data_IF_937660378835
#
_entry.id   IF_937660378835
#
_cell.length_a   1.000
_cell.length_b   1.000
_cell.length_c   1.000
_cell.angle_alpha   90.00
_cell.angle_beta   90.00
_cell.angle_gamma   90.00
#
_symmetry.space_group_name_H-M   'P 1'
#
loop_
_entity.id
_entity.type
_entity.pdbx_description
1 polymer ?
#
# COMPACT_ATOMS: atom_id res chain seq x y z
N UNK A 1 2.60 -10.59 7.01
CA UNK A 1 2.53 -9.19 5.91
C UNK A 1 2.54 -8.04 5.85
N UNK A 2 1.92 -7.60 7.15
CA UNK A 2 2.41 -5.86 7.46
C UNK A 2 3.58 -6.15 8.31
N UNK A 3 4.29 -6.63 8.78
CA UNK A 3 5.86 -6.32 9.44
C UNK A 3 7.00 -6.84 8.40
N UNK A 4 6.69 -8.21 7.39
CA UNK A 4 7.55 -8.06 6.62
C UNK A 4 7.51 -7.06 5.64
N UNK A 5 6.36 -6.35 5.36
CA UNK A 5 6.59 -4.91 4.00
C UNK A 5 7.00 -3.96 4.95
N UNK A 6 6.44 -3.70 6.27
CA UNK A 6 6.79 -2.55 7.00
C UNK A 6 8.46 -2.80 7.23
N UNK A 7 9.28 -3.99 7.09
CA UNK A 7 10.88 -4.10 7.27
C UNK A 7 11.56 -4.14 6.11
N UNK A 8 10.98 -4.53 5.20
CA UNK A 8 11.58 -4.31 4.00
C UNK A 8 11.77 -3.01 3.50
N UNK A 9 10.75 -1.85 3.76
CA UNK A 9 10.93 -0.04 3.42
C UNK A 9 11.39 0.13 4.47
N UNK A 10 11.57 -0.38 5.60
CA UNK A 10 12.58 0.14 6.63
C UNK A 10 14.23 -0.43 6.18
N UNK A 11 14.14 -1.26 5.74
CA UNK A 11 15.77 -1.39 5.62
C UNK A 11 15.68 -0.55 4.24
N UNK A 12 15.22 -0.67 3.45
CA UNK A 12 15.03 0.20 1.87
C UNK A 12 15.51 1.35 2.30
N UNK A 13 14.68 2.12 3.36
CA UNK A 13 15.11 3.64 3.65
C UNK A 13 16.78 3.46 4.51
N UNK A 14 16.69 2.86 5.33
CA UNK A 14 18.07 2.54 6.26
C UNK A 14 19.54 2.78 5.29
N UNK A 15 19.08 1.59 3.80
CA UNK A 15 20.38 1.80 2.84
C UNK A 15 20.30 3.06 2.21
N UNK A 16 19.18 4.33 2.49
CA UNK A 16 19.27 5.45 1.35
C UNK A 16 18.91 5.45 0.32
N UNK A 17 18.14 4.31 0.04
CA UNK A 17 16.88 4.40 -1.03
C UNK A 17 15.63 4.76 -0.73
N UNK A 18 15.29 4.88 -1.97
CA UNK A 18 13.21 4.95 -2.04
C UNK A 18 12.99 3.98 -3.09
N UNK A 19 11.66 3.31 -2.92
CA UNK A 19 10.39 2.81 -3.82
C UNK A 19 10.29 3.05 -4.72
N UNK A 20 9.42 3.83 -4.54
CA UNK A 20 8.84 5.02 -5.06
C UNK A 20 7.67 4.50 -5.99
N UNK A 21 7.15 3.21 -5.61
CA UNK A 21 5.84 2.84 -6.16
C UNK A 21 5.50 1.24 -5.84
N UNK A 22 5.12 1.97 -4.53
CA UNK A 22 4.43 0.75 -3.30
C UNK A 22 2.69 1.21 -3.90
N UNK A 23 2.09 -0.07 -3.85
CA UNK A 23 0.92 -0.27 -4.30
C UNK A 23 0.48 -1.42 -3.98
N UNK A 24 -0.83 -2.11 -3.41
CA UNK A 24 -1.38 -3.47 -3.57
C UNK A 24 -1.06 -4.62 -5.11
N UNK A 25 -0.90 -3.85 -6.57
CA UNK A 25 -0.71 -4.85 -7.14
C UNK A 25 1.10 -5.34 -7.25
N UNK A 26 1.55 -4.33 -6.68
CA UNK A 26 2.83 -4.55 -6.73
C UNK A 26 3.31 -5.06 -5.19
N UNK A 27 2.61 -5.73 -4.38
CA UNK A 27 2.72 -6.95 -3.23
C UNK A 27 2.36 -8.42 -3.57
N UNK A 28 3.49 -9.02 -3.59
CA UNK A 28 3.39 -10.97 -4.52
C UNK A 28 3.07 -11.11 -2.82
N UNK A 29 1.91 -12.45 -3.19
CA UNK A 29 1.84 -13.26 -1.91
C UNK A 29 2.20 -15.07 -2.14
N UNK A 30 3.04 -15.49 -1.62
CA UNK A 30 2.66 -16.97 -1.65
C UNK A 30 2.84 -17.47 -0.35
N UNK A 31 2.46 -18.77 -0.86
CA UNK A 31 2.55 -19.99 0.72
C UNK A 31 4.24 -20.36 0.71
N UNK A 32 4.30 -20.12 1.99
CA UNK A 32 5.46 -21.00 2.42
C UNK A 32 5.39 -22.35 3.05
N UNK A 33 6.12 -23.67 2.83
CA UNK A 33 5.65 -24.37 3.51
C UNK A 33 7.21 -25.34 3.67
N UNK A 34 7.62 -26.36 4.31
CA UNK A 34 8.54 -26.59 4.50
C UNK A 34 9.52 -27.47 3.31
N UNK A 35 8.55 -27.43 2.57
CA UNK A 35 9.67 -27.77 1.55
C UNK A 35 10.16 -26.58 0.09
N UNK A 36 9.72 -25.06 0.78
CA UNK A 36 9.93 -24.15 0.21
C UNK A 36 8.45 -22.98 0.04
N UNK A 37 8.76 -21.87 -0.88
CA UNK A 37 7.89 -20.86 -1.31
C UNK A 37 7.33 -21.05 -2.93
N UNK A 38 5.56 -21.10 -2.91
CA UNK A 38 4.43 -21.18 -4.17
C UNK A 38 3.74 -20.44 -3.98
N UNK A 39 3.92 -19.93 -5.30
CA UNK A 39 2.48 -19.41 -5.92
C UNK A 39 1.51 -20.20 -6.01
N UNK A 40 1.35 -21.63 -5.61
CA UNK A 40 0.59 -22.33 -6.35
C UNK A 40 -0.43 -22.56 -4.27
N UNK A 41 -1.68 -23.21 -4.51
CA UNK A 41 -2.05 -23.41 -3.32
C UNK A 41 -2.38 -22.25 -2.39
N UNK A 42 -2.14 -20.82 -2.28
CA UNK A 42 -2.59 -19.93 -1.69
C UNK A 42 -3.88 -19.98 -1.50
N UNK A 43 -4.91 -20.22 -2.55
CA UNK A 43 -6.50 -19.94 -2.42
C UNK A 43 -7.14 -21.22 -2.01
N UNK A 44 -6.33 -22.14 -1.57
CA UNK A 44 -7.14 -23.21 -1.13
C UNK A 44 -6.57 -23.66 0.57
N UNK A 45 -5.03 -23.09 0.92
CA UNK A 45 -4.91 -22.75 2.03
C UNK A 45 -5.79 -21.37 2.47
N UNK A 46 -6.43 -20.64 1.91
CA UNK A 46 -7.15 -19.28 2.73
C UNK A 46 -8.64 -19.80 3.05
N UNK A 47 -9.26 -21.17 1.96
CA UNK A 47 -10.01 -21.62 2.49
C UNK A 47 -10.18 -22.71 3.47
N UNK A 48 -9.39 -23.54 3.14
CA UNK A 48 -9.41 -24.71 3.98
C UNK A 48 -7.96 -24.45 4.81
N UNK A 49 -7.75 -24.03 6.05
CA UNK A 49 -6.24 -23.92 6.57
C UNK A 49 -6.33 -25.00 7.29
N UNK A 50 -5.02 -26.13 6.76
CA UNK A 50 -4.29 -27.38 7.32
C UNK A 50 -3.65 -26.67 8.86
N UNK A 51 -4.45 -27.29 9.78
CA UNK A 51 -3.88 -27.12 10.91
C UNK A 51 -2.71 -27.62 11.26
N UNK A 52 -2.21 -28.96 10.74
CA UNK A 52 -1.11 -29.85 10.29
C UNK A 52 0.46 -29.21 10.05
N UNK A 53 -0.18 -28.29 8.87
CA UNK A 53 1.16 -27.95 7.72
C UNK A 53 1.26 -26.71 8.39
N UNK A 54 3.09 -26.52 8.69
CA UNK A 54 3.32 -25.39 8.87
C UNK A 54 3.73 -24.69 7.76
N UNK A 55 2.79 -23.85 7.32
CA UNK A 55 2.49 -23.16 6.42
C UNK A 55 2.25 -21.96 6.55
N UNK A 56 2.61 -20.64 6.03
CA UNK A 56 2.40 -19.31 6.09
C UNK A 56 2.38 -18.49 5.06
N UNK A 57 1.36 -17.72 4.83
CA UNK A 57 1.69 -16.75 3.52
C UNK A 57 2.49 -15.77 3.92
N UNK A 58 3.53 -15.52 3.08
CA UNK A 58 4.30 -14.42 3.20
C UNK A 58 4.23 -13.75 2.19
N UNK A 59 4.83 -12.40 2.18
CA UNK A 59 4.49 -11.21 1.51
C UNK A 59 5.62 -10.61 1.14
N UNK A 60 5.82 -10.29 -0.57
CA UNK A 60 7.29 -9.56 -1.08
C UNK A 60 7.11 -8.20 -1.80
N UNK A 61 7.66 -7.44 -1.91
CA UNK A 61 7.96 -6.48 -2.50
C UNK A 61 8.26 -6.15 -4.24
N UNK A 62 7.45 -6.12 -4.74
CA UNK A 62 8.17 -6.61 -6.49
C UNK A 62 8.21 -4.69 -7.13
N UNK A 63 7.93 -4.43 -8.33
CA UNK A 63 8.45 -2.88 -9.10
C UNK A 63 9.43 -2.15 -8.62
N UNK A 64 10.78 -3.40 -8.11
CA UNK A 64 12.06 -2.32 -7.93
C UNK A 64 12.59 -1.90 -8.64
N UNK A 65 12.37 -2.06 -10.06
CA UNK A 65 12.99 -0.70 -11.44
C UNK A 65 12.42 0.34 -11.08
N UNK A 66 11.76 0.83 -10.09
CA UNK A 66 11.12 2.29 -9.70
C UNK A 66 12.16 2.64 -8.61
N UNK A 67 13.21 1.56 -7.83
CA UNK A 67 13.76 1.96 -6.91
C UNK A 67 15.16 3.04 -7.19
N UNK A 68 15.25 4.12 -6.51
CA UNK A 68 15.93 5.46 -6.53
C UNK A 68 17.26 5.56 -5.40
N UNK A 69 18.25 5.69 -5.05
CA UNK A 69 18.69 6.63 -4.39
C UNK A 69 18.35 7.49 -3.79
N UNK A 70 18.06 7.85 -2.73
CA UNK A 70 17.75 9.55 -2.18
C UNK A 70 18.71 10.59 -2.53
N UNK A 71 19.93 10.19 -3.26
CA UNK A 71 20.82 10.93 -3.91
C UNK A 71 20.21 11.51 -5.40
N UNK A 72 19.41 10.58 -5.93
CA UNK A 72 19.43 10.70 -7.46
C UNK A 72 18.06 11.55 -7.68
N UNK A 73 18.00 12.73 -8.06
CA UNK A 73 16.77 13.70 -8.41
C UNK A 73 15.34 13.19 -8.82
N UNK A 74 14.31 13.22 -8.79
CA UNK A 74 12.94 12.61 -8.81
C UNK A 74 12.40 13.34 -9.91
N UNK A 75 12.13 11.99 -11.02
CA UNK A 75 11.16 12.66 -11.92
C UNK A 75 10.04 13.56 -11.37
N UNK A 76 9.68 14.65 -11.71
CA UNK A 76 8.32 15.28 -11.72
C UNK A 76 6.93 15.34 -12.50
N UNK A 77 7.11 13.90 -13.28
CA UNK A 77 6.19 13.12 -14.47
C UNK A 77 4.70 13.62 -14.00
N UNK A 78 3.99 14.44 -14.45
CA UNK A 78 2.66 14.21 -13.94
C UNK A 78 2.11 12.77 -14.73
N UNK A 79 0.86 12.19 -13.73
CA UNK A 79 0.41 11.23 -14.10
C UNK A 79 -1.06 11.37 -13.40
N UNK A 80 -2.00 11.00 -14.82
CA UNK A 80 -3.48 11.51 -14.01
C UNK A 80 -4.44 9.75 -14.00
N UNK A 81 -3.57 8.58 -13.92
CA UNK A 81 -3.97 7.40 -13.50
C UNK A 81 -4.92 7.71 -11.84
N UNK A 82 -6.16 7.15 -12.33
CA UNK A 82 -7.15 7.34 -10.82
C UNK A 82 -6.40 6.42 -9.68
N UNK A 83 -6.47 5.30 -10.35
CA UNK A 83 -6.12 4.12 -9.11
C UNK A 83 -4.76 4.06 -8.43
N UNK A 84 -3.79 4.29 -9.11
CA UNK A 84 -2.23 4.65 -8.70
C UNK A 84 -2.47 5.64 -7.50
N UNK A 85 -2.74 6.75 -8.30
CA UNK A 85 -2.98 7.91 -7.38
C UNK A 85 -3.22 7.97 -6.03
N UNK A 86 -4.16 7.08 -5.99
CA UNK A 86 -4.79 7.08 -4.29
C UNK A 86 -3.34 6.23 -3.15
N UNK A 87 -2.48 5.82 -3.82
CA UNK A 87 -1.18 4.97 -3.03
C UNK A 87 -0.31 6.68 -2.92
N UNK A 88 -0.60 7.13 -3.43
CA UNK A 88 0.51 8.47 -3.65
C UNK A 88 0.36 9.32 -2.70
N UNK A 89 1.27 9.78 -1.97
CA UNK A 89 1.28 11.03 -0.80
C UNK A 89 0.23 12.18 -1.70
N UNK A 90 -0.58 12.88 -1.25
CA UNK A 90 -1.05 14.25 -2.05
C UNK A 90 -0.74 15.35 -2.34
N UNK A 91 1.24 15.48 -1.72
CA UNK A 91 2.30 16.15 -2.98
C UNK A 91 2.48 15.77 -4.13
N UNK A 92 2.39 13.78 -4.26
CA UNK A 92 2.53 14.10 -5.52
C UNK A 92 1.57 12.64 -6.29
N UNK A 93 0.55 13.68 -5.72
CA UNK A 93 -0.96 13.27 -6.65
C UNK A 93 -0.71 14.43 -8.00
N UNK A 94 -1.08 13.51 -9.28
CA UNK A 94 -1.23 14.54 -10.60
C UNK A 94 0.10 15.02 -10.97
N UNK A 95 -0.44 15.99 -10.39
CA UNK A 95 1.26 17.01 -11.10
C UNK A 95 1.93 17.52 -9.74
N UNK A 96 2.91 16.74 -9.46
CA UNK A 96 3.78 16.90 -8.68
C UNK A 96 4.37 17.98 -7.91
N UNK A 97 4.34 18.33 -6.39
CA UNK A 97 4.59 19.72 -5.74
C UNK A 97 5.77 19.75 -5.27
N UNK A 98 6.41 18.81 -4.91
CA UNK A 98 7.75 17.89 -3.87
C UNK A 98 8.82 16.95 -5.12
N UNK A 99 9.82 17.08 -4.78
CA UNK A 99 10.71 15.57 -4.84
C UNK A 99 10.44 14.76 -4.29
N UNK A 100 10.51 13.12 -4.74
CA UNK A 100 10.20 12.46 -3.90
C UNK A 100 10.89 12.34 -2.31
N UNK A 101 10.11 11.63 -1.15
CA UNK A 101 11.01 11.33 0.02
C UNK A 101 10.76 10.02 0.58
N UNK A 102 11.02 9.91 1.60
CA UNK A 102 10.57 9.24 2.85
C UNK A 102 9.78 8.73 3.15
N UNK A 103 9.06 9.85 3.11
CA UNK A 103 7.34 10.03 3.91
C UNK A 103 6.55 9.50 2.49
N UNK A 104 6.85 9.51 1.32
CA UNK A 104 5.90 8.96 0.54
C UNK A 104 5.79 7.91 0.12
N UNK A 105 6.85 7.29 0.52
CA UNK A 105 6.93 5.61 0.42
C UNK A 105 6.44 4.78 2.17
N UNK A 106 6.05 5.97 2.83
CA UNK A 106 5.51 5.21 4.20
C UNK A 106 4.16 5.80 3.99
N UNK A 107 3.76 6.96 3.65
CA UNK A 107 2.43 7.03 2.85
C UNK A 107 1.51 6.07 2.02
N UNK A 108 2.45 5.59 0.94
CA UNK A 108 1.93 4.80 -0.22
C UNK A 108 2.12 2.97 0.71
N UNK A 109 2.70 2.93 1.93
CA UNK A 109 2.40 1.90 2.36
C UNK A 109 1.42 1.60 3.57
N UNK A 110 1.33 2.51 4.50
CA UNK A 110 -0.01 3.18 4.95
C UNK A 110 -1.19 2.83 4.17
N UNK A 111 -1.86 3.18 3.00
CA UNK A 111 -2.68 2.66 2.07
C UNK A 111 -2.53 1.15 2.18
N UNK A 112 -1.44 0.93 1.42
CA UNK A 112 -1.54 -1.28 1.40
C UNK A 112 -1.55 -1.49 2.98
N UNK A 113 -0.91 -1.07 3.94
CA UNK A 113 -1.70 -1.67 4.95
C UNK A 113 -3.07 -1.61 5.56
N UNK A 114 -3.88 -0.42 5.36
CA UNK A 114 -4.98 -0.20 5.38
C UNK A 114 -5.60 -0.95 4.72
N UNK A 115 -5.47 -1.66 3.37
CA UNK A 115 -6.54 -2.99 2.23
C UNK A 115 -6.17 -3.51 3.21
N UNK A 116 -4.82 -4.25 3.81
CA UNK A 116 -4.86 -5.27 4.27
C UNK A 116 -5.51 -5.81 5.23
N UNK A 117 -5.54 -4.45 6.24
CA UNK A 117 -5.93 -4.29 7.54
C UNK A 117 -7.68 -4.34 7.33
N UNK A 118 -8.25 -4.13 6.12
CA UNK A 118 -9.67 -4.29 5.82
C UNK A 118 -9.99 -5.00 5.12
N UNK A 119 -8.75 -5.85 4.48
CA UNK A 119 -9.09 -7.38 3.31
C UNK A 119 -10.03 -7.00 2.42
N UNK A 120 -10.07 -5.85 1.95
CA UNK A 120 -10.92 -5.19 0.88
C UNK A 120 -9.59 -4.27 0.34
N UNK A 121 -10.01 -4.15 -1.06
CA UNK A 121 -8.83 -3.59 -1.96
C UNK A 121 -9.26 -1.78 -1.93
N UNK A 122 -8.47 -1.14 -2.25
CA UNK A 122 -8.51 0.54 -2.44
C UNK A 122 -9.45 0.70 -3.86
N UNK A 123 -9.70 -0.02 -4.99
CA UNK A 123 -10.35 -0.05 -5.73
C UNK A 123 -11.43 -0.46 -5.34
N UNK A 124 -12.35 -1.23 -4.65
CA UNK A 124 -13.58 -1.47 -3.98
C UNK A 124 -13.88 -0.32 -3.02
N UNK A 125 -13.13 0.02 -2.19
CA UNK A 125 -13.43 1.36 -1.00
C UNK A 125 -13.71 2.35 -1.65
N UNK A 126 -12.62 2.49 -2.79
CA UNK A 126 -13.03 4.03 -3.52
C UNK A 126 -13.69 3.93 -5.08
N UNK A 127 -14.19 2.95 -4.99
CA UNK A 127 -15.00 2.61 -6.65
C UNK A 127 -15.84 4.15 -6.78
N UNK A 128 -16.82 4.32 -5.99
CA UNK A 128 -17.38 5.61 -6.83
C UNK A 128 -16.16 6.97 -6.88
N UNK A 129 -15.14 7.11 -6.00
CA UNK A 129 -14.42 8.23 -6.64
C UNK A 129 -13.70 7.72 -8.08
N UNK A 130 -13.17 6.27 -8.15
CA UNK A 130 -12.41 5.93 -9.23
C UNK A 130 -13.18 6.44 -10.21
N UNK A 131 -14.87 6.11 -10.21
CA UNK A 131 -16.02 5.95 -11.34
C UNK A 131 -15.99 7.90 -12.01
N UNK A 132 -16.26 8.62 -10.66
CA UNK A 132 -16.63 9.80 -10.98
C UNK A 132 -15.34 10.46 -11.42
N UNK A 133 -14.49 10.26 -11.47
CA UNK A 133 -12.78 10.54 -11.56
C UNK A 133 -12.49 10.37 -13.24
N UNK A 134 -12.89 9.41 -13.72
CA UNK A 134 -13.18 8.32 -15.26
C UNK A 134 -13.82 8.97 -15.88
N UNK A 135 -15.10 9.61 -15.39
CA UNK A 135 -16.42 10.51 -15.68
C UNK A 135 -15.96 11.77 -16.09
N UNK A 136 -15.24 12.50 -15.34
CA UNK A 136 -14.94 13.61 -15.51
C UNK A 136 -13.76 14.03 -16.02
N UNK A 137 -12.76 13.02 -16.03
CA UNK A 137 -11.79 13.40 -16.39
C UNK A 137 -10.37 13.79 -15.44
N UNK A 138 -11.22 13.87 -14.22
CA UNK A 138 -10.04 14.83 -12.97
C UNK A 138 -9.48 13.70 -11.97
N UNK A 139 -8.79 13.51 -11.48
CA UNK A 139 -8.28 13.08 -10.27
C UNK A 139 -9.08 14.23 -8.91
N UNK A 140 -9.84 12.68 -8.09
CA UNK A 140 -10.52 13.32 -7.08
C UNK A 140 -8.97 13.94 -6.35
N UNK A 141 -9.83 14.99 -5.39
CA UNK A 141 -8.78 15.97 -5.04
C UNK A 141 -8.18 15.22 -3.51
N UNK A 142 -6.79 15.39 -3.61
CA UNK A 142 -5.25 14.77 -2.31
C UNK A 142 -5.92 14.87 -0.94
N UNK A 143 -6.55 16.34 -0.29
CA UNK A 143 -7.08 16.79 0.44
C UNK A 143 -8.17 15.05 1.00
N UNK A 144 -8.98 14.90 -0.16
CA UNK A 144 -10.22 15.23 0.01
C UNK A 144 -10.43 12.81 0.33
N UNK A 145 -9.07 12.79 -0.82
CA UNK A 145 -8.84 11.23 -0.76
C UNK A 145 -7.82 10.74 0.66
N UNK A 146 -6.88 12.16 1.44
CA UNK A 146 -6.54 11.73 2.90
C UNK A 146 -8.15 11.47 3.78
N UNK A 147 -8.74 12.54 3.91
CA UNK A 147 -9.76 12.92 4.63
C UNK A 147 -10.62 11.14 4.74
N UNK A 148 -10.68 10.96 3.79
CA UNK A 148 -11.52 9.13 3.55
C UNK A 148 -10.46 8.00 3.92
N UNK A 149 -9.36 8.00 3.25
CA UNK A 149 -8.21 6.98 3.87
C UNK A 149 -8.66 7.11 5.49
N UNK A 150 -8.35 8.61 5.98
CA UNK A 150 -8.49 8.20 7.74
C UNK A 150 -9.68 7.59 8.43
N UNK A 151 -10.93 8.25 7.78
CA UNK A 151 -12.08 7.60 8.22
C UNK A 151 -12.16 6.31 8.02
N UNK A 152 -11.86 5.19 6.59
CA UNK A 152 -11.75 4.29 6.45
C UNK A 152 -10.82 3.56 8.00
N UNK A 153 -9.48 3.74 7.96
CA UNK A 153 -9.06 3.63 9.20
C UNK A 153 -9.49 3.59 10.95
N UNK A 154 -10.24 4.52 10.94
CA UNK A 154 -11.08 5.07 12.11
C UNK A 154 -12.08 3.74 12.46
N UNK A 155 -13.27 4.37 11.17
CA UNK A 155 -14.19 3.31 10.97
C UNK A 155 -14.12 1.67 11.21
N UNK A 156 -13.27 1.33 9.91
CA UNK A 156 -13.20 -0.47 9.91
C UNK A 156 -12.07 -0.63 10.45
N UNK A 157 -10.96 -0.15 11.04
CA UNK A 157 -9.88 -1.17 11.48
C UNK A 157 -10.42 -1.76 12.89
N UNK A 158 -10.80 -0.84 13.92
CA UNK A 158 -10.98 -1.22 15.14
C UNK A 158 -12.17 -2.78 15.16
N UNK A 159 -12.75 -2.89 14.01
CA UNK A 159 -13.72 -3.50 14.03
C UNK A 159 -13.01 -5.25 13.55
N UNK A 160 -11.76 -4.88 12.89
CA UNK A 160 -11.10 -6.07 12.31
C UNK A 160 -9.59 -6.24 12.92
N UNK A 161 -9.22 -5.42 13.53
CA UNK A 161 -7.56 -5.81 13.80
C UNK A 161 -7.66 -5.22 15.47
N UNK A 162 -8.75 -4.26 16.00
CA UNK A 162 -9.01 -3.64 17.37
C UNK A 162 -8.09 -2.61 17.26
N UNK A 163 -8.63 -1.64 18.38
CA UNK A 163 -8.26 0.00 18.58
C UNK A 163 -6.64 0.65 18.72
N UNK A 164 -5.98 -0.85 18.68
CA UNK A 164 -4.55 0.05 19.12
C UNK A 164 -4.13 -0.06 17.40
N UNK A 165 -4.28 -0.68 16.62
CA UNK A 165 -3.66 -0.73 15.44
C UNK A 165 -4.00 0.70 14.45
N UNK A 166 -4.97 1.76 14.59
CA UNK A 166 -5.85 2.27 14.43
C UNK A 166 -5.08 4.02 14.36
N UNK A 167 -4.54 3.78 15.37
CA UNK A 167 -3.44 5.08 15.68
C UNK A 167 -2.13 5.03 14.70
N UNK A 168 -1.45 3.83 14.82
CA UNK A 168 -0.23 3.71 13.54
C UNK A 168 -0.76 3.99 12.30
N UNK A 169 -1.73 3.36 11.73
CA UNK A 169 -1.86 3.86 10.72
C UNK A 169 -2.49 4.90 9.99
N UNK A 170 -3.26 5.71 11.18
CA UNK A 170 -3.77 6.96 11.11
C UNK A 170 -2.14 7.90 10.52
N UNK A 171 -1.54 7.74 11.50
CA UNK A 171 -0.21 8.60 12.03
C UNK A 171 0.37 8.48 10.78
N UNK A 172 0.63 6.93 9.97
CA UNK A 172 1.15 6.91 8.31
C UNK A 172 0.77 7.37 7.25
N UNK A 173 -0.72 7.60 7.54
CA UNK A 173 -1.66 8.36 6.46
C UNK A 173 -1.69 9.90 6.18
N UNK A 174 -1.45 10.32 7.18
CA UNK A 174 -1.54 11.63 7.44
C UNK A 174 0.43 11.84 7.92
N UNK A 175 1.52 11.71 7.47
CA UNK A 175 2.52 12.23 7.00
C UNK A 175 2.55 12.04 5.94
#
# INVERSE_FOLDING_TARGET
>A
MAHSLALTVSNLHASAWLHKNIWSRGILLFLETPTGTSAAGLYAHRLTPSPQENTRIVSYLSDWGYARSVQQGTEMRSDFEVEPNLYRHPDRQGRPSHQFNREHDIYALGVVLLEIGLWVTMSRLMEGKIREAKDSGRLPRSKKVLEDLVALAQQGLPKEMGEKVVDVLAGGIEM
#
